data_IF_468595245677
#
_entry.id   IF_468595245677
#
_cell.length_a   1.000
_cell.length_b   1.000
_cell.length_c   1.000
_cell.angle_alpha   90.00
_cell.angle_beta   90.00
_cell.angle_gamma   90.00
#
_symmetry.space_group_name_H-M   'P 1'
#
loop_
_entity.id
_entity.type
_entity.pdbx_description
1 polymer ?
#
# COMPACT_ATOMS: atom_id res chain seq x y z
N UNK A 1 -86.55 9.23 25.85
CA UNK A 1 -85.21 8.16 25.59
C UNK A 1 -83.72 9.13 24.78
N UNK A 2 -82.72 9.04 24.96
CA UNK A 2 -81.68 9.83 24.57
C UNK A 2 -81.15 9.66 22.66
N UNK A 3 -81.50 11.00 22.33
CA UNK A 3 -80.43 10.95 21.02
C UNK A 3 -79.33 11.81 21.30
N UNK A 4 -78.40 11.06 20.99
CA UNK A 4 -77.08 11.66 21.26
C UNK A 4 -76.53 12.44 19.65
N UNK A 5 -75.92 13.54 19.91
CA UNK A 5 -75.57 14.32 18.46
C UNK A 5 -74.09 13.45 18.47
N UNK A 6 -73.53 13.53 17.19
CA UNK A 6 -72.44 13.24 16.30
C UNK A 6 -71.64 14.44 16.20
N UNK A 7 -70.65 14.75 16.38
CA UNK A 7 -70.10 16.46 15.82
C UNK A 7 -69.42 15.97 14.49
N UNK A 8 -69.88 16.76 13.21
CA UNK A 8 -69.48 17.27 12.76
C UNK A 8 -68.07 17.74 12.31
N UNK A 9 -67.15 17.97 13.39
CA UNK A 9 -65.48 17.55 13.24
C UNK A 9 -64.83 16.68 13.19
N UNK A 10 -65.72 15.27 12.92
CA UNK A 10 -64.52 14.58 12.08
C UNK A 10 -64.52 13.80 10.86
N UNK A 11 -65.21 14.49 9.70
CA UNK A 11 -65.29 14.35 8.51
C UNK A 11 -63.97 15.45 7.76
N UNK A 12 -63.84 16.96 8.49
CA UNK A 12 -62.93 17.90 7.95
C UNK A 12 -61.61 17.00 7.91
N UNK A 13 -61.11 16.79 9.19
CA UNK A 13 -59.87 16.45 9.14
C UNK A 13 -59.13 15.38 8.58
N UNK A 14 -60.11 14.29 8.25
CA UNK A 14 -59.84 13.00 7.63
C UNK A 14 -59.60 13.99 5.64
N UNK A 15 -60.35 15.07 5.04
CA UNK A 15 -60.17 14.83 3.94
C UNK A 15 -58.87 15.91 3.73
N UNK A 16 -58.82 16.81 4.18
CA UNK A 16 -57.86 17.53 4.73
C UNK A 16 -56.35 16.65 4.92
N UNK A 17 -55.95 15.44 5.47
CA UNK A 17 -54.81 14.24 5.31
C UNK A 17 -54.74 14.00 4.44
N UNK A 18 -56.23 13.13 3.56
CA UNK A 18 -55.79 12.76 2.34
C UNK A 18 -55.26 13.36 1.33
N UNK A 19 -55.71 15.16 1.34
CA UNK A 19 -55.00 15.62 0.37
C UNK A 19 -53.74 16.39 0.54
N UNK A 20 -53.15 16.54 2.01
CA UNK A 20 -52.05 16.29 2.54
C UNK A 20 -50.73 15.30 2.05
N UNK A 21 -51.20 14.02 1.90
CA UNK A 21 -50.56 13.04 1.41
C UNK A 21 -50.01 12.85 -0.12
N UNK A 22 -51.56 12.91 -0.59
CA UNK A 22 -51.52 12.90 -1.96
C UNK A 22 -50.57 14.16 -2.66
N UNK A 23 -50.13 15.20 -1.83
CA UNK A 23 -49.37 16.40 -2.14
C UNK A 23 -48.31 15.88 -2.38
N UNK A 24 -47.61 15.27 -1.00
CA UNK A 24 -46.68 14.85 -1.18
C UNK A 24 -45.95 13.60 -2.01
N UNK A 25 -46.93 12.84 -2.00
CA UNK A 25 -46.93 11.56 -3.11
C UNK A 25 -46.38 12.59 -4.96
N UNK A 26 -47.31 13.49 -5.11
CA UNK A 26 -47.08 13.98 -6.28
C UNK A 26 -45.85 15.10 -6.20
N UNK A 27 -45.22 15.33 -5.35
CA UNK A 27 -44.30 16.42 -5.14
C UNK A 27 -42.95 14.79 -5.35
N UNK A 28 -42.88 14.22 -5.63
CA UNK A 28 -41.90 13.16 -5.91
C UNK A 28 -41.79 12.84 -7.03
N UNK A 29 -43.42 12.68 -7.84
CA UNK A 29 -43.08 12.01 -9.09
C UNK A 29 -43.37 13.33 -10.34
N UNK A 30 -43.63 14.56 -10.00
CA UNK A 30 -43.48 15.80 -10.83
C UNK A 30 -43.62 16.67 -10.37
N UNK A 31 -42.14 17.01 -10.11
CA UNK A 31 -42.46 18.75 -9.64
C UNK A 31 -42.93 19.56 -10.23
N UNK A 32 -42.63 19.61 -11.62
CA UNK A 32 -43.78 20.72 -12.86
C UNK A 32 -45.33 20.30 -12.08
N UNK A 33 -45.89 19.48 -11.90
CA UNK A 33 -47.36 19.13 -11.38
C UNK A 33 -47.58 19.86 -10.12
N UNK A 34 -46.55 19.86 -9.35
CA UNK A 34 -46.98 20.13 -7.68
C UNK A 34 -46.99 21.88 -7.97
N UNK A 35 -45.83 22.64 -8.97
CA UNK A 35 -45.86 24.30 -8.84
C UNK A 35 -46.57 24.06 -10.18
N UNK A 36 -47.47 23.57 -10.64
CA UNK A 36 -49.00 24.06 -11.42
C UNK A 36 -49.94 24.06 -10.42
N UNK A 37 -50.20 23.35 -9.15
CA UNK A 37 -50.76 23.24 -8.23
C UNK A 37 -50.96 24.41 -7.57
N UNK A 38 -49.65 24.38 -7.03
CA UNK A 38 -49.34 26.09 -6.18
C UNK A 38 -49.36 27.25 -6.82
N UNK A 39 -49.22 27.71 -8.36
CA UNK A 39 -49.63 28.14 -8.90
C UNK A 39 -50.97 28.60 -9.26
N UNK A 40 -51.76 27.82 -9.46
CA UNK A 40 -53.30 27.84 -9.03
C UNK A 40 -53.90 28.30 -7.91
N UNK A 41 -53.18 27.83 -7.29
CA UNK A 41 -53.94 27.96 -5.66
C UNK A 41 -53.74 29.64 -5.29
N UNK A 42 -52.51 30.29 -5.55
CA UNK A 42 -51.78 30.99 -5.20
C UNK A 42 -52.49 32.09 -6.02
N UNK A 43 -52.84 31.96 -7.39
CA UNK A 43 -53.94 32.99 -8.17
C UNK A 43 -55.23 33.01 -8.07
N UNK A 44 -55.61 32.02 -7.44
CA UNK A 44 -57.20 32.11 -6.59
C UNK A 44 -57.56 32.85 -5.28
N UNK A 45 -56.09 32.85 -4.83
CA UNK A 45 -56.32 33.21 -3.56
C UNK A 45 -55.73 35.01 -3.69
N UNK A 46 -55.12 35.37 -4.59
CA UNK A 46 -55.04 36.89 -4.94
C UNK A 46 -54.45 37.21 -6.44
N UNK A 47 -56.11 37.48 -6.69
CA UNK A 47 -56.40 37.95 -7.88
C UNK A 47 -55.74 39.17 -8.39
N UNK A 48 -55.19 39.91 -7.52
CA UNK A 48 -55.07 41.29 -7.76
C UNK A 48 -53.27 41.03 -8.21
N UNK A 49 -51.96 40.72 -7.92
CA UNK A 49 -51.06 40.29 -7.95
C UNK A 49 -50.88 39.79 -9.63
N UNK A 50 -49.37 40.90 -10.04
CA UNK A 50 -48.90 40.55 -11.42
C UNK A 50 -48.35 39.04 -11.88
N UNK A 51 -48.87 38.32 -12.78
CA UNK A 51 -48.62 36.74 -12.99
C UNK A 51 -47.08 36.92 -13.09
N UNK A 52 -46.26 37.52 -14.10
CA UNK A 52 -44.88 37.36 -13.58
C UNK A 52 -43.94 37.74 -12.43
N UNK A 53 -44.79 38.39 -11.73
CA UNK A 53 -43.96 38.54 -10.40
C UNK A 53 -43.71 37.11 -9.32
N UNK A 54 -44.74 36.77 -9.74
CA UNK A 54 -45.35 34.75 -9.30
C UNK A 54 -44.31 33.96 -9.90
N UNK A 55 -44.31 34.44 -11.24
CA UNK A 55 -43.37 32.88 -12.11
C UNK A 55 -41.63 33.44 -11.88
N UNK A 56 -41.52 34.66 -11.42
CA UNK A 56 -40.14 34.38 -11.24
C UNK A 56 -40.04 33.90 -9.82
N UNK A 57 -40.75 34.32 -9.02
CA UNK A 57 -40.20 33.88 -7.39
C UNK A 57 -40.43 32.48 -7.54
N UNK A 58 -41.51 31.80 -8.04
CA UNK A 58 -41.48 29.99 -8.84
C UNK A 58 -40.14 29.28 -9.35
N UNK A 59 -39.57 30.45 -9.89
CA UNK A 59 -38.31 30.46 -11.03
C UNK A 59 -37.24 30.21 -10.36
N UNK A 60 -37.10 30.84 -9.16
CA UNK A 60 -35.94 30.95 -7.93
C UNK A 60 -36.01 29.30 -7.22
N UNK A 61 -37.21 29.35 -6.59
CA UNK A 61 -37.52 28.21 -5.81
C UNK A 61 -37.09 26.70 -6.69
N UNK A 62 -37.55 26.72 -7.87
CA UNK A 62 -37.14 25.42 -8.56
C UNK A 62 -35.54 25.28 -8.91
N UNK A 63 -35.48 26.71 -9.08
CA UNK A 63 -33.65 26.69 -9.35
C UNK A 63 -33.01 25.90 -8.12
N UNK A 64 -33.21 26.56 -6.92
CA UNK A 64 -32.31 26.01 -5.69
C UNK A 64 -32.82 24.56 -5.33
N UNK A 65 -34.31 24.21 -5.53
CA UNK A 65 -34.35 23.02 -5.18
C UNK A 65 -33.81 22.09 -5.93
N UNK A 66 -33.44 22.38 -7.86
CA UNK A 66 -32.85 21.82 -8.79
C UNK A 66 -31.05 21.75 -8.47
N UNK A 67 -31.03 22.81 -7.78
CA UNK A 67 -29.20 22.75 -7.25
C UNK A 67 -29.16 22.07 -5.90
N UNK A 68 -30.10 21.86 -5.40
CA UNK A 68 -30.20 21.13 -4.23
C UNK A 68 -30.41 19.47 -4.31
N UNK A 69 -30.57 18.98 -5.22
CA UNK A 69 -31.09 18.07 -5.88
C UNK A 69 -30.06 17.22 -6.43
N UNK A 70 -28.88 17.92 -7.31
CA UNK A 70 -28.17 17.53 -7.99
C UNK A 70 -26.79 17.69 -6.72
N UNK A 71 -26.48 18.39 -5.59
CA UNK A 71 -25.67 18.38 -4.91
C UNK A 71 -26.15 17.28 -3.83
N UNK A 72 -27.22 16.36 -3.86
CA UNK A 72 -27.50 15.37 -3.08
C UNK A 72 -26.96 14.14 -3.54
N UNK A 73 -27.18 14.23 -5.22
CA UNK A 73 -27.05 12.95 -5.69
C UNK A 73 -25.44 13.33 -5.94
N UNK A 74 -24.79 13.94 -6.19
CA UNK A 74 -23.36 13.99 -6.37
C UNK A 74 -22.38 13.93 -4.93
N UNK A 75 -22.72 13.98 -3.82
CA UNK A 75 -22.96 13.90 -2.88
C UNK A 75 -22.88 12.06 -2.63
N UNK A 76 -24.36 11.37 -2.73
CA UNK A 76 -24.84 10.44 -3.17
C UNK A 76 -23.47 8.88 -3.85
N UNK A 77 -23.44 9.83 -4.89
CA UNK A 77 -22.13 8.95 -5.96
C UNK A 77 -20.83 8.92 -5.47
N UNK A 78 -20.63 10.32 -4.71
CA UNK A 78 -18.85 10.11 -4.37
C UNK A 78 -18.88 9.10 -3.43
N UNK A 79 -20.11 8.97 -2.24
CA UNK A 79 -19.91 7.59 -1.40
C UNK A 79 -20.33 6.59 -1.92
N UNK A 80 -20.86 6.26 -2.78
CA UNK A 80 -20.78 5.24 -3.29
C UNK A 80 -19.78 4.67 -4.17
N UNK A 81 -19.12 5.32 -4.63
CA UNK A 81 -17.38 5.41 -5.11
C UNK A 81 -16.46 4.98 -4.19
N UNK A 82 -16.89 5.79 -2.82
CA UNK A 82 -15.67 5.24 -1.84
C UNK A 82 -15.84 4.28 -1.24
N UNK A 83 -17.26 3.66 -1.06
CA UNK A 83 -18.05 2.85 -0.63
C UNK A 83 -17.60 1.32 -1.49
N UNK A 84 -17.71 1.55 -2.80
CA UNK A 84 -16.63 0.72 -3.81
C UNK A 84 -15.30 0.53 -3.55
N UNK A 85 -14.54 1.49 -3.66
CA UNK A 85 -13.66 1.50 -3.51
C UNK A 85 -12.87 0.67 -2.16
N UNK A 86 -13.24 0.92 -0.69
CA UNK A 86 -13.34 0.70 0.35
C UNK A 86 -13.56 -1.34 0.12
N UNK A 87 -14.71 -1.76 -0.89
CA UNK A 87 -14.86 -3.03 -0.62
C UNK A 87 -13.93 -3.81 -1.45
N UNK A 88 -13.63 -2.77 -2.71
CA UNK A 88 -12.26 -3.53 -3.60
C UNK A 88 -11.24 -3.71 -2.60
N UNK A 89 -10.86 -2.86 -2.03
CA UNK A 89 -9.15 -2.66 -1.24
C UNK A 89 -9.84 -4.02 0.19
N UNK A 90 -10.84 -3.81 0.74
CA UNK A 90 -10.77 -4.87 1.33
C UNK A 90 -10.57 -6.33 0.88
N UNK A 91 -11.59 -6.18 -0.44
CA UNK A 91 -10.76 -7.86 -1.04
C UNK A 91 -9.54 -7.62 -1.57
N UNK A 92 -8.91 -6.94 -1.89
CA UNK A 92 -7.35 -7.10 -2.41
C UNK A 92 -7.19 -7.22 -0.75
N UNK A 93 -7.25 -6.68 0.23
CA UNK A 93 -6.63 -6.96 1.39
C UNK A 93 -6.79 -8.56 2.06
N UNK A 94 -8.04 -8.98 1.97
CA UNK A 94 -8.54 -10.59 2.33
C UNK A 94 -7.82 -11.33 1.15
N UNK A 95 -7.38 -11.45 -0.21
CA UNK A 95 -6.96 -11.47 -1.10
C UNK A 95 -5.30 -11.53 -0.80
N UNK A 96 -4.80 -11.04 -0.37
CA UNK A 96 -3.26 -10.49 -0.16
C UNK A 96 -3.11 -12.16 1.59
N UNK A 97 -4.16 -11.52 2.44
CA UNK A 97 -3.96 -13.00 3.39
C UNK A 97 -4.21 -14.03 3.23
N UNK A 98 -4.92 -14.63 2.06
CA UNK A 98 -4.79 -15.81 1.69
C UNK A 98 -3.35 -16.42 0.65
N UNK A 99 -2.53 -15.46 0.20
CA UNK A 99 -1.53 -16.17 -0.31
C UNK A 99 -0.22 -15.95 0.68
N UNK A 100 -0.03 -15.80 2.03
CA UNK A 100 0.86 -15.62 3.12
C UNK A 100 0.85 -16.59 4.12
N UNK A 101 0.34 -17.52 4.37
CA UNK A 101 0.59 -18.88 5.19
C UNK A 101 2.28 -18.40 5.71
N UNK A 102 2.06 -16.85 7.10
CA UNK A 102 3.48 -16.93 7.39
C UNK A 102 3.43 -18.16 9.09
N UNK A 103 4.43 -19.21 8.79
CA UNK A 103 3.86 -20.53 9.05
C UNK A 103 4.81 -19.80 10.72
N UNK A 104 5.71 -18.81 10.95
CA UNK A 104 5.99 -18.49 12.01
C UNK A 104 5.73 -17.47 12.69
N UNK A 105 4.73 -16.46 11.80
CA UNK A 105 4.17 -15.54 12.49
C UNK A 105 5.21 -14.36 12.35
N UNK A 106 5.80 -14.31 11.85
CA UNK A 106 7.74 -13.59 11.82
C UNK A 106 6.76 -12.13 11.52
N UNK A 107 7.43 -11.57 12.48
CA UNK A 107 7.13 -10.03 11.83
C UNK A 107 7.86 -9.11 10.94
N UNK A 108 9.40 -9.15 11.48
CA UNK A 108 10.20 -8.65 10.78
C UNK A 108 11.27 -8.77 11.10
N UNK A 109 12.84 -8.55 10.46
CA UNK A 109 14.13 -8.66 10.73
C UNK A 109 13.86 -7.74 12.20
N UNK A 110 14.75 -8.30 13.24
CA UNK A 110 14.86 -7.95 14.17
C UNK A 110 15.78 -7.41 14.33
N UNK A 111 17.27 -7.96 14.22
CA UNK A 111 19.01 -7.56 14.51
C UNK A 111 19.64 -8.47 13.50
N UNK A 112 20.58 -7.99 13.45
CA UNK A 112 21.81 -9.09 12.84
C UNK A 112 23.31 -9.04 14.02
N UNK A 113 23.99 -9.99 13.68
CA UNK A 113 24.93 -10.02 14.58
C UNK A 113 26.04 -9.74 13.58
N UNK A 114 26.77 -9.08 14.31
CA UNK A 114 28.66 -8.89 13.62
C UNK A 114 29.55 -9.04 14.25
N UNK A 115 30.41 -10.21 13.75
CA UNK A 115 32.20 -10.18 14.64
C UNK A 115 32.80 -9.73 14.29
N UNK A 116 33.25 -9.02 15.00
CA UNK A 116 34.56 -7.43 15.08
C UNK A 116 36.06 -7.56 15.39
N UNK A 117 36.57 -7.27 15.34
CA UNK A 117 38.18 -7.28 15.76
C UNK A 117 37.99 -6.25 17.02
N UNK A 118 37.41 -5.13 16.67
CA UNK A 118 37.38 -4.08 17.81
C UNK A 118 36.34 -3.21 17.53
N UNK A 119 35.54 -3.25 18.96
CA UNK A 119 34.53 -2.61 19.00
C UNK A 119 34.33 -1.32 18.81
N UNK A 120 35.67 -0.58 19.28
CA UNK A 120 36.06 0.75 19.06
C UNK A 120 35.87 1.56 17.50
N UNK A 121 36.25 0.29 16.52
CA UNK A 121 36.02 1.05 15.30
C UNK A 121 34.77 0.35 14.80
N UNK A 122 34.15 -0.46 15.12
CA UNK A 122 32.99 -0.45 14.30
C UNK A 122 32.05 -0.11 15.00
N UNK A 123 32.01 0.60 16.58
CA UNK A 123 31.13 1.44 16.76
C UNK A 123 31.32 2.93 15.94
N UNK A 124 32.53 3.95 15.89
CA UNK A 124 32.65 4.84 14.82
C UNK A 124 32.33 4.26 13.53
N UNK A 125 32.42 3.26 12.57
CA UNK A 125 31.92 3.35 11.55
C UNK A 125 30.42 2.74 11.66
N UNK A 126 30.22 2.43 12.26
CA UNK A 126 28.24 1.83 12.78
C UNK A 126 27.39 3.14 12.78
N UNK A 127 28.14 3.81 13.64
CA UNK A 127 27.22 5.31 14.46
C UNK A 127 27.38 6.47 13.12
N UNK A 128 28.85 6.51 12.37
CA UNK A 128 29.48 7.99 11.62
C UNK A 128 28.59 8.07 10.42
N UNK A 129 29.35 6.56 10.03
CA UNK A 129 29.00 5.94 8.20
C UNK A 129 27.37 5.66 8.19
N UNK A 130 27.01 4.62 8.69
CA UNK A 130 25.46 4.02 8.95
C UNK A 130 24.41 4.48 9.84
N UNK A 131 24.67 5.45 10.02
CA UNK A 131 23.92 6.64 11.39
C UNK A 131 23.59 6.15 12.53
N UNK A 132 24.03 4.74 12.81
CA UNK A 132 23.32 4.14 14.19
C UNK A 132 23.16 4.31 15.56
N UNK A 133 22.63 4.57 16.43
CA UNK A 133 23.08 4.48 17.95
C UNK A 133 23.04 3.58 18.59
N UNK A 134 23.96 3.42 20.04
CA UNK A 134 23.90 2.55 20.75
C UNK A 134 23.16 2.47 21.94
N UNK A 135 22.83 1.64 22.23
CA UNK A 135 21.43 1.60 22.90
C UNK A 135 21.79 0.31 23.89
N UNK A 136 21.11 0.52 25.27
CA UNK A 136 21.56 0.06 26.82
C UNK A 136 21.70 -1.87 26.28
N UNK A 137 22.69 -2.45 26.82
CA UNK A 137 23.13 -3.80 26.61
C UNK A 137 22.45 -4.40 28.10
N UNK A 138 21.97 -5.63 27.49
CA UNK A 138 21.49 -6.33 28.93
C UNK A 138 22.92 -6.78 29.61
N UNK A 139 22.45 -6.20 30.73
CA UNK A 139 23.59 -6.84 32.19
C UNK A 139 23.96 -8.03 32.01
N UNK A 140 23.53 -9.77 31.79
CA UNK A 140 23.32 -10.57 31.82
C UNK A 140 24.86 -10.80 30.96
N UNK A 141 25.42 -10.44 29.99
CA UNK A 141 26.09 -10.55 28.96
C UNK A 141 27.46 -10.21 29.36
N UNK A 142 28.16 -11.64 29.26
CA UNK A 142 29.42 -11.29 29.99
C UNK A 142 30.85 -11.26 29.15
N UNK A 143 30.18 -10.93 27.65
CA UNK A 143 31.70 -10.75 26.74
C UNK A 143 31.52 -9.50 26.54
N UNK A 144 32.91 -8.94 25.48
CA UNK A 144 33.19 -7.57 24.91
C UNK A 144 31.85 -7.71 23.55
N UNK A 145 31.24 -6.66 23.99
CA UNK A 145 29.84 -6.37 22.82
C UNK A 145 28.97 -5.15 22.80
N UNK A 146 28.47 -4.77 21.36
CA UNK A 146 27.46 -3.23 21.75
C UNK A 146 26.26 -3.87 21.12
N UNK A 147 25.41 -3.13 21.64
CA UNK A 147 24.09 -2.81 20.88
C UNK A 147 23.91 -1.72 19.90
N UNK A 148 23.57 -1.67 18.94
CA UNK A 148 23.12 -0.39 18.15
C UNK A 148 21.57 -0.54 17.54
N UNK A 149 21.23 0.34 17.39
CA UNK A 149 19.93 0.51 16.53
C UNK A 149 19.40 1.98 15.50
N UNK A 150 19.06 1.37 14.97
CA UNK A 150 18.39 2.55 13.58
C UNK A 150 17.25 1.91 13.20
N UNK A 151 16.61 2.58 12.13
CA UNK A 151 16.04 2.03 10.49
C UNK A 151 14.98 0.69 11.41
N UNK A 152 14.58 0.58 12.28
CA UNK A 152 13.55 -0.37 12.60
C UNK A 152 14.38 -1.81 12.82
N UNK A 153 16.08 -1.72 13.17
CA UNK A 153 16.78 -3.29 13.06
C UNK A 153 17.67 -3.04 13.96
N UNK A 154 18.66 -3.91 14.50
CA UNK A 154 19.05 -3.95 15.86
C UNK A 154 20.82 -4.11 15.02
N UNK A 155 21.39 -4.09 15.67
CA UNK A 155 23.06 -4.74 15.13
C UNK A 155 23.80 -5.13 16.43
N UNK A 156 23.76 -6.21 16.80
CA UNK A 156 24.74 -6.68 17.84
C UNK A 156 25.98 -7.23 17.54
N UNK A 157 27.22 -5.78 18.13
CA UNK A 157 28.62 -6.50 17.70
C UNK A 157 29.02 -7.25 18.97
N UNK A 158 29.72 -8.28 17.92
CA UNK A 158 30.51 -9.02 19.24
C UNK A 158 32.20 -8.56 18.77
N UNK A 159 32.58 -8.55 19.74
CA UNK A 159 34.47 -8.56 20.29
C UNK A 159 34.56 -9.61 20.24
N UNK A 160 35.89 -10.69 19.49
CA UNK A 160 36.56 -11.67 19.22
C UNK A 160 37.91 -11.36 18.89
N UNK A 161 38.64 -11.72 19.96
CA UNK A 161 40.19 -11.48 19.88
C UNK A 161 40.70 -12.27 19.50
N UNK A 162 40.49 -13.42 19.31
CA UNK A 162 41.10 -14.59 18.46
C UNK A 162 40.17 -15.09 17.06
N UNK A 163 40.09 -14.00 16.09
CA UNK A 163 39.19 -14.12 15.16
C UNK A 163 40.03 -14.33 13.93
N UNK A 164 39.70 -15.85 13.22
CA UNK A 164 40.64 -16.54 11.91
C UNK A 164 40.16 -15.89 11.12
N UNK A 165 40.62 -16.04 10.07
CA UNK A 165 40.17 -15.73 8.53
C UNK A 165 38.94 -16.11 8.00
N UNK A 166 38.09 -17.49 8.44
CA UNK A 166 37.13 -18.08 8.52
C UNK A 166 36.04 -17.36 9.08
N UNK A 167 36.28 -16.92 10.64
CA UNK A 167 35.51 -16.28 11.15
C UNK A 167 35.42 -14.27 10.75
N UNK A 168 35.83 -13.75 10.06
CA UNK A 168 35.73 -13.09 9.60
C UNK A 168 36.79 -12.60 7.80
N UNK A 169 35.94 -11.72 7.25
CA UNK A 169 36.79 -11.72 5.93
C UNK A 169 38.30 -10.77 6.04
N UNK A 170 39.35 -12.01 5.24
CA UNK A 170 40.84 -11.60 6.07
C UNK A 170 41.09 -10.25 5.86
N UNK A 171 41.88 -9.58 7.23
CA UNK A 171 42.30 -8.56 7.55
C UNK A 171 43.30 -7.71 6.51
N UNK A 172 42.29 -6.88 5.56
CA UNK A 172 43.17 -6.13 4.46
C UNK A 172 42.30 -6.34 3.42
N UNK A 173 41.81 -5.41 2.83
CA UNK A 173 40.59 -5.05 1.81
C UNK A 173 40.97 -5.86 1.09
N UNK A 174 40.42 -7.04 0.71
CA UNK A 174 39.35 -8.24 -0.85
C UNK A 174 39.12 -7.23 -1.16
N UNK A 175 39.50 -7.81 -2.91
CA UNK A 175 38.62 -6.71 -3.63
C UNK A 175 37.40 -6.75 -3.52
N UNK A 176 36.28 -5.77 -3.43
CA UNK A 176 35.19 -5.15 -3.07
C UNK A 176 34.44 -5.93 -4.46
N UNK A 177 33.79 -7.21 -4.14
CA UNK A 177 33.18 -8.20 -5.04
C UNK A 177 31.16 -7.94 -4.69
N UNK A 178 30.95 -7.21 -5.45
CA UNK A 178 28.87 -7.05 -5.39
C UNK A 178 28.50 -8.13 -5.48
N UNK A 179 28.81 -9.66 -5.57
CA UNK A 179 28.35 -10.94 -5.71
C UNK A 179 28.41 -11.49 -4.03
N UNK A 180 29.28 -10.85 -2.88
CA UNK A 180 29.68 -11.57 -1.89
C UNK A 180 28.23 -11.09 -1.18
N UNK A 181 28.13 -12.01 -0.05
CA UNK A 181 27.05 -11.72 1.38
C UNK A 181 26.99 -10.49 1.87
N UNK A 182 26.27 -9.90 1.75
CA UNK A 182 26.11 -8.75 2.56
C UNK A 182 24.62 -8.06 3.08
N UNK A 183 24.60 -6.93 3.84
CA UNK A 183 23.25 -6.61 4.28
C UNK A 183 22.98 -5.36 3.61
N UNK A 184 22.21 -5.29 3.14
CA UNK A 184 21.76 -3.67 2.47
C UNK A 184 20.73 -2.90 2.86
N UNK A 185 20.94 -1.73 2.71
CA UNK A 185 20.29 -0.55 3.47
C UNK A 185 19.51 0.31 2.01
N UNK A 186 18.59 0.40 1.81
CA UNK A 186 17.68 1.27 1.38
C UNK A 186 17.85 2.63 1.34
N UNK A 187 18.11 3.54 0.55
CA UNK A 187 18.59 5.08 1.20
C UNK A 187 17.70 6.03 0.20
N UNK A 188 17.51 7.20 0.80
CA UNK A 188 16.23 8.14 0.71
C UNK A 188 17.15 8.88 -1.01
N UNK A 189 18.59 9.14 -1.17
CA UNK A 189 19.12 9.36 -2.16
C UNK A 189 20.70 8.96 -2.59
N UNK A 190 20.67 8.30 -3.83
CA UNK A 190 21.88 7.57 -4.07
C UNK A 190 22.87 8.65 -3.95
N UNK A 191 22.40 10.07 -4.79
CA UNK A 191 23.72 10.89 -4.94
C UNK A 191 24.28 11.49 -3.59
N UNK A 192 23.35 11.19 -2.84
CA UNK A 192 23.78 12.09 -1.22
C UNK A 192 24.47 11.15 -0.52
N UNK A 193 24.39 9.98 -0.75
CA UNK A 193 24.88 8.28 -0.19
C UNK A 193 26.08 8.29 -0.69
N UNK A 194 26.45 8.69 -2.15
CA UNK A 194 28.18 8.36 -2.62
C UNK A 194 28.35 9.67 -2.26
N UNK A 195 28.15 11.09 -2.20
CA UNK A 195 28.59 12.05 -1.88
C UNK A 195 29.31 11.86 -0.27
N UNK A 196 28.05 11.23 0.33
CA UNK A 196 29.28 11.08 1.61
C UNK A 196 29.75 10.19 1.80
N UNK A 197 29.97 9.01 1.38
CA UNK A 197 30.80 8.05 1.19
C UNK A 197 32.45 8.71 0.68
N UNK A 198 32.45 9.44 -0.24
CA UNK A 198 33.27 10.02 -0.71
C UNK A 198 33.75 11.46 -0.24
N UNK A 199 33.20 11.79 0.69
CA UNK A 199 33.50 13.03 1.84
C UNK A 199 34.34 11.87 3.27
N UNK A 200 34.04 10.97 3.70
CA UNK A 200 34.36 10.00 4.38
C UNK A 200 35.36 9.01 4.33
N UNK A 201 35.91 8.92 3.04
CA UNK A 201 37.39 8.32 2.74
C UNK A 201 36.49 6.96 2.42
N UNK A 202 35.30 6.62 2.21
CA UNK A 202 35.06 4.91 2.11
C UNK A 202 35.40 4.35 0.72
N UNK A 203 36.10 3.82 0.63
CA UNK A 203 35.87 2.92 -0.73
C UNK A 203 34.54 2.19 -1.28
N UNK A 204 34.23 2.78 -2.48
CA UNK A 204 33.13 1.50 -2.76
C UNK A 204 33.19 1.05 -3.91
N UNK A 205 32.24 0.51 -4.89
CA UNK A 205 32.45 0.05 -6.01
C UNK A 205 30.58 0.55 -6.18
N UNK A 206 30.69 0.91 -7.49
CA UNK A 206 29.41 1.38 -8.09
C UNK A 206 28.70 0.45 -9.26
N UNK A 207 27.45 -0.26 -8.88
CA UNK A 207 26.05 -1.17 -9.77
C UNK A 207 25.29 -0.32 -10.29
N UNK A 208 24.84 -0.60 -11.18
CA UNK A 208 23.57 -0.44 -12.11
C UNK A 208 22.65 -1.84 -12.55
N UNK A 209 21.47 -2.24 -11.90
CA UNK A 209 20.94 -2.81 -12.50
C UNK A 209 19.94 -2.49 -12.96
N UNK A 210 19.35 -2.79 -14.75
CA UNK A 210 17.53 -2.50 -15.25
C UNK A 210 17.83 -3.54 -15.49
N UNK A 211 15.96 -3.51 -15.32
CA UNK A 211 15.11 -4.10 -15.46
C UNK A 211 13.43 -3.16 -16.09
N UNK A 212 13.05 -3.92 -17.41
CA UNK A 212 12.20 -2.89 -17.63
C UNK A 212 12.05 -1.32 -17.54
N UNK A 213 12.78 -1.01 -18.09
CA UNK A 213 13.32 0.22 -17.98
C UNK A 213 13.25 0.87 -16.82
N UNK A 214 13.09 0.44 -15.91
CA UNK A 214 13.73 1.02 -14.57
C UNK A 214 15.02 0.86 -13.88
N UNK A 215 15.41 1.71 -13.51
CA UNK A 215 17.10 1.71 -12.60
C UNK A 215 17.02 1.64 -11.45
N UNK A 216 18.21 0.28 -10.92
CA UNK A 216 18.31 0.57 -9.33
C UNK A 216 19.81 0.80 -9.59
N UNK A 217 20.51 1.60 -8.71
CA UNK A 217 22.07 1.78 -8.59
C UNK A 217 22.13 1.34 -6.89
N UNK A 218 23.09 0.98 -7.25
CA UNK A 218 24.05 0.35 -5.82
C UNK A 218 25.31 0.80 -5.22
N UNK A 219 25.63 0.57 -4.22
CA UNK A 219 26.74 1.25 -3.79
C UNK A 219 27.61 0.19 -2.31
N UNK A 220 28.30 -0.96 -2.78
CA UNK A 220 28.74 -1.75 -1.90
C UNK A 220 30.45 -1.48 -1.44
N UNK A 221 30.28 -1.83 -0.16
CA UNK A 221 31.52 -1.43 0.48
C UNK A 221 31.63 -1.85 1.74
N UNK A 222 32.92 -2.04 2.28
CA UNK A 222 32.96 -2.90 3.49
C UNK A 222 33.40 -1.69 4.62
N UNK A 223 32.98 -2.58 5.77
CA UNK A 223 33.25 -2.48 7.42
C UNK A 223 34.52 -2.48 8.02
N UNK A 224 35.08 -2.09 9.09
CA UNK A 224 35.99 -2.30 9.17
C UNK A 224 36.91 -3.10 9.60
N UNK A 225 36.07 -4.54 9.08
CA UNK A 225 36.41 -6.00 9.63
C UNK A 225 35.81 -7.00 8.46
N UNK A 226 35.62 -5.96 7.11
CA UNK A 226 34.98 -6.48 5.65
C UNK A 226 33.93 -7.11 5.78
N UNK A 227 33.00 -6.71 6.33
CA UNK A 227 31.58 -7.13 5.80
C UNK A 227 31.34 -6.46 4.87
N UNK A 228 30.68 -6.85 4.18
CA UNK A 228 30.01 -5.84 3.00
C UNK A 228 29.10 -5.53 3.23
N UNK A 229 29.00 -3.97 3.07
CA UNK A 229 27.08 -2.98 2.52
C UNK A 229 26.74 -2.44 1.23
N UNK A 230 25.77 -2.92 1.42
CA UNK A 230 24.94 -2.28 -0.18
C UNK A 230 24.25 -1.13 0.64
N UNK A 231 24.38 -0.16 -0.25
CA UNK A 231 23.20 0.83 -0.19
C UNK A 231 22.28 0.59 -1.69
N UNK A 232 21.45 0.81 -1.47
CA UNK A 232 20.54 0.92 -2.88
C UNK A 232 18.79 1.65 -2.82
N UNK A 233 18.48 1.66 -3.77
CA UNK A 233 17.07 2.19 -4.58
C UNK A 233 16.03 1.08 -4.77
N UNK A 234 16.65 -0.09 -4.49
CA UNK A 234 15.96 -1.23 -4.87
C UNK A 234 14.22 -1.22 -4.90
N UNK A 235 13.81 -0.50 -3.94
CA UNK A 235 12.00 -0.16 -4.13
C UNK A 235 11.55 0.50 -5.40
N UNK A 236 12.71 0.90 -6.15
CA UNK A 236 12.10 1.19 -7.76
C UNK A 236 11.47 -0.10 -8.10
N UNK A 237 12.06 -1.62 -8.00
CA UNK A 237 11.32 -2.26 -8.29
C UNK A 237 10.13 -2.71 -8.16
N UNK A 238 9.25 -3.76 -8.71
CA UNK A 238 7.76 -3.99 -7.96
C UNK A 238 8.42 -5.14 -7.59
N UNK A 239 7.83 -5.11 -6.06
CA UNK A 239 8.16 -6.99 -5.47
C UNK A 239 6.94 -7.84 -6.65
N UNK A 240 7.28 -8.56 -7.06
CA UNK A 240 6.55 -9.55 -7.74
C UNK A 240 6.94 -11.05 -6.87
N UNK A 241 5.91 -11.43 -6.33
CA UNK A 241 5.96 -12.71 -6.03
C UNK A 241 6.02 -13.96 -6.99
N UNK A 242 7.04 -15.44 -7.09
CA UNK A 242 7.23 -16.30 -7.92
C UNK A 242 5.82 -17.34 -7.09
N UNK A 243 4.66 -17.22 -8.11
CA UNK A 243 3.42 -18.02 -7.63
C UNK A 243 4.33 -19.53 -7.71
N UNK A 244 3.69 -20.99 -7.41
CA UNK A 244 4.16 -21.86 -8.37
C UNK A 244 3.18 -22.32 -9.11
N UNK A 245 3.99 -22.76 -10.41
CA UNK A 245 3.91 -23.02 -11.30
C UNK A 245 2.36 -23.78 -11.94
N UNK A 246 1.80 -24.18 -10.36
CA UNK A 246 0.71 -25.12 -10.68
C UNK A 246 -0.55 -24.49 -10.18
N UNK A 247 -0.54 -22.82 -10.33
CA UNK A 247 -1.63 -22.01 -10.12
C UNK A 247 -2.43 -21.59 -11.35
N UNK A 248 -1.92 -21.71 -12.37
CA UNK A 248 -2.31 -20.96 -13.25
C UNK A 248 -3.63 -22.06 -14.01
N UNK A 249 -4.46 -22.36 -13.87
CA UNK A 249 -5.94 -22.82 -13.98
C UNK A 249 -6.26 -21.81 -15.24
N UNK A 250 -5.91 -22.61 -16.72
CA UNK A 250 -6.02 -22.31 -17.59
C UNK A 250 -7.90 -22.42 -17.39
N UNK A 251 -8.35 -21.44 -17.71
CA UNK A 251 -9.71 -21.63 -17.80
C UNK A 251 -9.89 -21.62 -19.40
N UNK A 252 -9.65 -23.10 -20.02
CA UNK A 252 -10.08 -23.45 -21.27
C UNK A 252 -11.70 -22.90 -21.16
N UNK A 253 -12.24 -22.06 -21.65
CA UNK A 253 -13.10 -21.44 -22.58
C UNK A 253 -13.47 -22.87 -23.77
N UNK A 254 -14.47 -23.21 -23.73
CA UNK A 254 -15.13 -24.07 -24.81
C UNK A 254 -15.30 -24.06 -26.05
N UNK A 255 -14.73 -25.13 -27.01
CA UNK A 255 -14.50 -24.30 -27.99
C UNK A 255 -13.63 -25.80 -28.85
N UNK A 256 -14.35 -26.63 -30.06
CA UNK A 256 -14.57 -27.16 -30.55
C UNK A 256 -12.88 -27.78 -31.02
N UNK A 257 -12.76 -29.15 -31.74
CA UNK A 257 -11.58 -29.67 -32.00
C UNK A 257 -11.22 -29.22 -33.44
N UNK A 258 -10.02 -29.41 -33.72
CA UNK A 258 -9.33 -30.16 -34.97
C UNK A 258 -7.98 -29.93 -34.17
N UNK A 259 -7.04 -31.32 -33.85
CA UNK A 259 -6.17 -32.27 -35.04
C UNK A 259 -5.32 -31.08 -35.53
N UNK A 260 -3.54 -30.95 -35.84
CA UNK A 260 -2.96 -32.78 -35.80
C UNK A 260 -1.56 -32.11 -34.42
N UNK A 261 -0.42 -33.11 -34.38
CA UNK A 261 -0.50 -33.33 -33.54
C UNK A 261 1.56 -32.66 -33.94
N UNK A 262 2.17 -32.59 -32.80
CA UNK A 262 3.55 -32.89 -32.85
C UNK A 262 4.48 -32.39 -31.34
N UNK A 263 4.91 -34.18 -31.31
CA UNK A 263 5.52 -34.33 -30.02
C UNK A 263 7.05 -34.50 -30.52
N UNK A 264 7.81 -33.84 -29.56
CA UNK A 264 9.12 -33.63 -29.44
C UNK A 264 9.67 -33.96 -27.94
N UNK A 265 10.26 -35.34 -27.73
CA UNK A 265 10.47 -35.41 -26.71
C UNK A 265 11.83 -35.47 -25.79
N UNK A 266 11.85 -34.97 -24.85
CA UNK A 266 12.78 -35.09 -23.88
C UNK A 266 14.27 -35.44 -24.23
N UNK A 267 15.07 -35.22 -23.25
CA UNK A 267 16.67 -35.33 -22.99
C UNK A 267 17.36 -34.53 -22.07
N UNK A 268 17.94 -35.39 -21.16
CA UNK A 268 18.58 -35.24 -19.86
C UNK A 268 19.48 -34.71 -19.48
N UNK A 269 19.56 -34.37 -17.84
CA UNK A 269 20.73 -33.27 -17.61
C UNK A 269 22.19 -34.17 -17.44
N UNK A 270 23.28 -32.98 -16.96
CA UNK A 270 24.11 -33.26 -16.18
C UNK A 270 25.62 -33.90 -16.20
N UNK A 271 26.95 -33.44 -16.07
CA UNK A 271 27.60 -34.24 -16.20
C UNK A 271 28.92 -33.12 -14.89
N UNK A 272 28.88 -33.82 -14.06
CA UNK A 272 29.86 -33.28 -12.97
C UNK A 272 31.44 -34.03 -13.29
N UNK A 273 32.44 -33.56 -13.69
CA UNK A 273 33.50 -33.83 -13.60
C UNK A 273 34.69 -33.58 -12.23
N UNK A 274 34.78 -35.00 -11.93
CA UNK A 274 35.80 -35.05 -10.79
C UNK A 274 36.67 -36.61 -11.34
N UNK A 275 38.23 -36.19 -11.65
CA UNK A 275 39.16 -36.97 -11.34
C UNK A 275 40.45 -36.38 -11.01
N UNK A 276 40.61 -36.13 -9.46
CA UNK A 276 41.48 -37.49 -9.28
C UNK A 276 42.91 -37.47 -9.97
N UNK A 277 43.99 -37.51 -8.79
CA UNK A 277 45.03 -38.29 -8.41
C UNK A 277 46.50 -38.18 -9.42
N UNK A 278 47.85 -37.30 -8.84
CA UNK A 278 48.74 -38.56 -8.31
C UNK A 278 49.81 -37.76 -10.05
N UNK A 279 50.68 -36.86 -8.97
CA UNK A 279 52.06 -37.14 -9.12
C UNK A 279 52.60 -35.73 -8.03
#
# INVERSE_FOLDING_TARGET
MRMRQASTENISSCILGKIQSNIFLSIILSPAAALACIYIIYKLSNPLINPFSILNAFAIHLFLFCENQLSNTRYILIELQAKGYRREKEKMIMKKSSISNNPLQLKSLNHISVACRSLERSLEFYQNVLGFFPIRRPGSFNFDGAWLSNYGIGIHLLQCDDLEEEDVPAAGITRINPKDNHISFQCESMAMAEKKLKEMEVEYVKSRVEEGGVYVDQLFFHDPDGHMVEICNCDNLPVVPLLPAAAAVVVRGGGCRSSESNILSLGRPCSTLNSSTSS
#
